data_IF_557111270237
#
_entry.id   IF_557111270237
#
_cell.length_a   1.000
_cell.length_b   1.000
_cell.length_c   1.000
_cell.angle_alpha   90.00
_cell.angle_beta   90.00
_cell.angle_gamma   90.00
#
_symmetry.space_group_name_H-M   'P 1'
#
loop_
_entity.id
_entity.type
_entity.pdbx_description
1 polymer ?
#
# COMPACT_ATOMS: atom_id res chain seq x y z
N UNK A 1 -29.15 -8.61 7.16
CA UNK A 1 -28.19 -8.18 7.98
C UNK A 1 -27.04 -7.55 6.82
N UNK A 2 -27.30 -6.48 6.98
CA UNK A 2 -26.87 -5.02 5.95
C UNK A 2 -25.39 -4.69 6.81
N UNK A 3 -24.34 -4.82 5.87
CA UNK A 3 -22.81 -4.25 6.38
C UNK A 3 -22.26 -4.01 4.93
N UNK A 4 -22.21 -2.71 4.28
CA UNK A 4 -21.51 -2.12 3.46
C UNK A 4 -20.77 -1.11 4.08
N UNK A 5 -19.56 -1.61 4.73
CA UNK A 5 -18.54 -0.32 5.50
C UNK A 5 -16.91 -1.26 5.65
N UNK A 6 -16.74 -2.43 4.47
CA UNK A 6 -15.55 -3.01 4.97
C UNK A 6 -14.21 -2.68 3.95
N UNK A 7 -13.81 -1.80 3.42
CA UNK A 7 -12.44 -1.55 3.33
C UNK A 7 -12.19 -0.56 4.55
N UNK A 8 -13.31 0.09 5.26
CA UNK A 8 -12.35 1.02 6.26
C UNK A 8 -11.84 -0.02 7.39
N UNK A 9 -12.78 -1.15 7.58
CA UNK A 9 -12.26 -2.59 8.88
C UNK A 9 -10.69 -2.89 8.38
N UNK A 10 -10.92 -3.52 6.90
CA UNK A 10 -9.05 -3.61 6.30
C UNK A 10 -8.20 -2.83 6.15
N UNK A 11 -8.57 -1.83 6.11
CA UNK A 11 -7.33 -0.37 6.13
C UNK A 11 -7.07 -0.39 7.48
N UNK A 12 -8.29 -0.57 9.07
CA UNK A 12 -7.41 -0.44 10.40
C UNK A 12 -6.84 -1.83 10.12
N UNK A 13 -7.30 -3.08 10.30
CA UNK A 13 -6.56 -3.67 10.36
C UNK A 13 -4.89 -4.04 9.48
N UNK A 14 -4.61 -3.35 8.03
CA UNK A 14 -3.46 -3.27 8.24
C UNK A 14 -2.79 -1.84 8.55
N UNK A 15 -3.43 -0.90 8.93
CA UNK A 15 -2.67 -0.46 9.82
C UNK A 15 -2.30 -1.10 11.27
N UNK A 16 -3.31 -1.62 11.58
CA UNK A 16 -2.55 -2.31 13.13
C UNK A 16 -1.72 -3.03 12.71
N UNK A 17 -1.41 -4.08 11.67
CA UNK A 17 -0.39 -4.64 10.90
C UNK A 17 0.70 -4.28 10.98
N UNK A 18 0.93 -2.98 10.48
CA UNK A 18 1.98 -2.46 10.15
C UNK A 18 3.05 -1.80 11.78
N UNK A 19 1.80 -1.30 12.52
CA UNK A 19 1.81 -1.05 13.43
C UNK A 19 2.83 -1.92 14.61
N UNK A 20 2.20 -3.28 14.34
CA UNK A 20 2.79 -4.34 15.06
C UNK A 20 4.56 -4.45 15.07
N UNK A 21 4.43 -4.03 13.35
CA UNK A 21 6.31 -3.70 13.06
C UNK A 21 6.74 -1.94 13.83
N UNK A 22 6.18 -1.30 14.63
CA UNK A 22 6.66 -0.24 14.61
C UNK A 22 6.20 0.79 13.88
N UNK A 23 5.46 1.00 12.50
CA UNK A 23 5.47 1.74 11.77
C UNK A 23 3.98 2.69 11.94
N UNK A 24 4.12 3.85 11.87
CA UNK A 24 3.03 4.64 11.42
C UNK A 24 2.60 5.10 10.22
N UNK A 25 1.58 4.48 9.70
CA UNK A 25 0.78 4.35 8.51
C UNK A 25 -0.49 5.74 8.42
N UNK A 26 0.13 6.17 7.35
CA UNK A 26 -1.09 7.41 6.66
C UNK A 26 -1.90 6.66 6.22
N UNK A 27 -3.08 7.40 6.66
CA UNK A 27 -4.09 6.90 6.34
C UNK A 27 -5.03 8.66 5.53
N UNK A 28 -5.03 8.62 4.26
CA UNK A 28 -5.89 9.95 3.92
C UNK A 28 -7.39 10.46 4.12
N UNK A 29 -8.14 9.55 4.42
CA UNK A 29 -9.40 9.53 4.98
C UNK A 29 -9.39 9.86 7.00
N UNK A 30 -8.41 9.70 7.28
CA UNK A 30 -7.82 9.77 8.58
C UNK A 30 -7.50 11.46 8.95
N UNK A 31 -7.11 11.71 8.23
CA UNK A 31 -6.13 12.83 7.94
C UNK A 31 -7.33 14.18 8.14
N UNK A 32 -7.56 14.92 8.79
CA UNK A 32 -8.96 15.84 9.18
C UNK A 32 -8.51 17.06 8.29
N UNK A 33 -7.32 17.57 8.13
CA UNK A 33 -6.64 18.21 7.25
C UNK A 33 -7.08 18.47 5.28
N UNK A 34 -6.67 16.92 5.26
CA UNK A 34 -7.72 16.44 3.79
C UNK A 34 -8.87 17.32 3.38
N UNK A 35 -9.18 18.19 2.22
CA UNK A 35 -10.40 18.54 1.81
C UNK A 35 -10.86 17.64 1.27
N UNK A 36 -12.75 18.29 1.70
CA UNK A 36 -13.34 17.11 1.78
C UNK A 36 -14.16 17.00 -0.10
N UNK A 37 -13.61 17.49 -1.00
CA UNK A 37 -13.42 16.96 -2.26
C UNK A 37 -11.64 16.99 -2.86
N UNK A 38 -11.96 16.02 -3.41
CA UNK A 38 -10.50 16.08 -3.83
C UNK A 38 -9.89 17.29 -4.72
N UNK A 39 -9.31 17.80 -4.50
CA UNK A 39 -9.01 18.99 -5.39
C UNK A 39 -7.27 18.97 -5.54
N UNK A 40 -6.30 20.19 -6.39
CA UNK A 40 -4.98 20.63 -6.08
C UNK A 40 -4.57 20.56 -5.14
N UNK A 41 -5.20 20.66 -4.08
CA UNK A 41 -4.87 21.01 -2.48
C UNK A 41 -4.39 19.55 -2.03
N UNK A 42 -5.36 18.96 -2.51
CA UNK A 42 -5.57 17.18 -1.96
C UNK A 42 -4.02 16.75 -2.53
N UNK A 43 -3.61 17.02 -4.51
CA UNK A 43 -2.29 16.64 -4.68
C UNK A 43 -1.24 16.38 -4.19
N UNK A 44 -1.33 18.02 -3.85
CA UNK A 44 -0.43 19.67 -3.51
C UNK A 44 -0.06 18.08 -1.77
N UNK A 45 -0.69 18.21 -0.93
CA UNK A 45 -0.90 17.30 0.34
C UNK A 45 -0.32 15.53 0.18
N UNK A 46 -0.68 15.56 -0.64
CA UNK A 46 -0.29 13.46 -0.88
C UNK A 46 1.11 13.51 -1.56
N UNK A 47 1.60 14.43 -2.08
CA UNK A 47 2.75 14.76 -2.93
C UNK A 47 3.93 14.76 -1.47
N UNK A 48 3.67 15.62 -0.79
CA UNK A 48 4.69 16.31 0.37
C UNK A 48 4.61 14.81 1.47
N UNK A 49 3.02 14.22 1.62
CA UNK A 49 3.30 13.23 2.07
C UNK A 49 4.14 11.90 2.10
N UNK A 50 3.92 11.73 0.18
CA UNK A 50 4.87 10.97 -0.54
C UNK A 50 6.16 11.22 -0.35
N UNK A 51 6.76 12.44 -0.27
CA UNK A 51 8.10 12.76 0.26
C UNK A 51 8.40 12.86 1.23
N UNK A 52 7.63 12.61 2.23
CA UNK A 52 8.08 13.08 3.37
C UNK A 52 8.36 11.41 4.12
N UNK A 53 7.67 10.30 3.84
CA UNK A 53 7.86 9.27 4.04
C UNK A 53 8.65 8.10 3.89
N UNK A 54 9.08 7.50 4.27
CA UNK A 54 10.36 6.58 3.73
C UNK A 54 10.12 5.83 2.77
N UNK A 55 8.84 4.67 3.41
CA UNK A 55 8.12 3.78 2.20
C UNK A 55 6.94 3.93 1.87
N UNK A 56 6.67 3.49 0.48
CA UNK A 56 5.11 3.79 0.18
C UNK A 56 4.59 1.98 0.54
N UNK A 57 3.25 1.68 0.69
CA UNK A 57 2.73 0.55 1.05
C UNK A 57 1.33 0.89 0.34
N UNK A 58 0.98 -0.12 -0.76
CA UNK A 58 -0.15 0.30 -1.47
C UNK A 58 -1.36 -0.84 -0.96
N UNK A 59 -1.96 -0.64 -0.23
CA UNK A 59 -3.05 -1.12 0.37
C UNK A 59 -4.21 -1.92 -1.02
N UNK A 60 -3.98 -2.95 -1.24
CA UNK A 60 -4.56 -3.54 -2.53
C UNK A 60 -5.82 -4.48 -2.27
N UNK A 61 -7.02 -3.70 -2.55
CA UNK A 61 -8.57 -4.01 -2.26
C UNK A 61 -9.35 -4.21 -3.61
N UNK A 62 -10.26 -4.69 -3.78
CA UNK A 62 -11.04 -4.83 -4.58
C UNK A 62 -11.65 -2.87 -5.30
N UNK A 63 -11.69 -2.00 -4.23
CA UNK A 63 -12.27 -0.76 -5.05
C UNK A 63 -10.87 0.06 -4.61
N UNK A 64 -9.76 -0.55 -3.93
CA UNK A 64 -8.05 0.37 -4.56
C UNK A 64 -8.24 0.21 -6.24
N UNK A 65 -8.14 -1.20 -6.49
CA UNK A 65 -8.04 -1.09 -8.11
C UNK A 65 -9.11 -0.26 -8.68
N UNK A 66 -10.48 0.52 -8.19
CA UNK A 66 -11.07 0.97 -9.32
C UNK A 66 -10.65 2.46 -8.83
N UNK A 67 -9.47 2.65 -8.25
CA UNK A 67 -9.14 4.20 -7.99
C UNK A 67 -8.83 4.93 -8.88
N UNK A 68 -8.67 6.16 -9.50
CA UNK A 68 -8.07 6.75 -10.14
C UNK A 68 -6.90 7.69 -9.42
N UNK A 69 -6.87 7.62 -8.35
CA UNK A 69 -5.84 8.19 -7.48
C UNK A 69 -4.62 6.99 -7.34
N UNK A 70 -4.82 5.81 -7.23
CA UNK A 70 -3.88 5.01 -7.17
C UNK A 70 -3.16 5.11 -7.80
N UNK A 71 -2.99 4.90 -9.44
CA UNK A 71 -2.16 4.58 -10.31
C UNK A 71 -1.00 6.37 -10.64
N UNK A 72 -1.63 7.29 -10.17
CA UNK A 72 -1.18 8.43 -9.95
C UNK A 72 -0.39 8.70 -8.57
N UNK A 73 -0.71 8.36 -7.64
CA UNK A 73 0.12 8.14 -6.14
C UNK A 73 1.22 7.11 -6.40
N UNK A 74 1.28 6.26 -6.90
CA UNK A 74 1.97 4.96 -7.43
C UNK A 74 2.86 5.34 -8.23
N UNK A 75 2.98 5.90 -9.55
CA UNK A 75 3.73 7.07 -10.49
C UNK A 75 4.16 7.90 -9.48
N UNK A 76 3.83 8.79 -8.84
CA UNK A 76 4.72 9.87 -8.21
C UNK A 76 5.77 8.89 -7.00
N UNK A 77 5.14 7.93 -6.46
CA UNK A 77 6.26 6.97 -5.61
C UNK A 77 6.97 6.57 -6.07
N UNK A 78 6.59 6.19 -7.05
CA UNK A 78 8.02 5.38 -7.83
C UNK A 78 8.97 6.22 -8.52
N UNK A 79 8.61 6.92 -9.02
CA UNK A 79 9.43 8.62 -9.23
C UNK A 79 10.48 8.94 -8.18
N UNK A 80 9.75 9.59 -7.25
CA UNK A 80 10.41 9.91 -5.72
C UNK A 80 11.55 8.95 -4.98
N UNK A 81 10.70 7.70 -4.77
CA UNK A 81 11.42 6.39 -3.48
C UNK A 81 12.38 5.67 -4.91
N UNK A 82 12.16 5.29 -5.77
CA UNK A 82 12.63 3.81 -6.51
C UNK A 82 11.62 2.94 -5.95
N UNK A 83 12.12 1.84 -6.71
CA UNK A 83 11.28 0.52 -6.65
C UNK A 83 11.34 -0.20 -5.55
N UNK A 84 12.50 -0.42 -5.06
CA UNK A 84 13.28 -0.62 -3.93
C UNK A 84 11.82 -0.12 -2.36
N UNK A 85 11.85 0.60 -2.46
CA UNK A 85 10.73 1.22 -1.47
C UNK A 85 9.55 1.29 -1.67
N UNK A 86 8.91 0.50 -2.70
CA UNK A 86 7.21 0.65 -2.72
C UNK A 86 7.04 -0.70 -2.72
N UNK A 87 5.94 -1.33 -1.69
CA UNK A 87 5.78 -2.80 -1.88
C UNK A 87 3.95 -2.57 -1.71
N UNK A 88 3.32 -3.88 -2.32
CA UNK A 88 1.94 -3.95 -2.68
C UNK A 88 1.65 -4.80 -1.18
N UNK A 89 0.50 -4.64 -0.50
CA UNK A 89 0.07 -5.31 0.84
C UNK A 89 -1.31 -6.11 -0.05
N UNK A 90 -1.38 -6.65 -0.57
CA UNK A 90 -2.67 -7.54 -1.38
C UNK A 90 -3.54 -8.06 0.34
N UNK A 91 -5.41 -7.28 0.04
CA UNK A 91 -5.78 -7.80 1.32
C UNK A 91 -6.54 -8.72 0.70
N UNK A 92 -6.47 -9.03 -0.08
CA UNK A 92 -7.36 -10.35 -0.69
C UNK A 92 -6.20 -11.83 -1.41
N UNK A 93 -6.82 -12.56 -1.21
CA UNK A 93 -6.38 -13.54 -1.37
C UNK A 93 -5.98 -13.77 -2.99
N UNK A 94 -4.90 -14.13 -3.77
CA UNK A 94 -4.65 -14.37 -5.32
C UNK A 94 -5.71 -14.99 -6.02
N UNK A 95 -6.69 -14.32 -5.86
CA UNK A 95 -7.68 -14.98 -7.10
C UNK A 95 -8.03 -14.32 -7.73
N UNK A 96 -6.96 -14.32 -8.79
CA UNK A 96 -6.74 -14.08 -10.27
C UNK A 96 -7.14 -12.95 -11.01
N UNK A 97 -7.76 -12.09 -10.44
CA UNK A 97 -8.04 -10.47 -10.96
C UNK A 97 -6.85 -9.64 -10.91
N UNK A 98 -5.79 -9.57 -9.61
CA UNK A 98 -4.66 -9.00 -9.21
C UNK A 98 -3.98 -8.59 -10.95
N UNK A 99 -3.86 -9.42 -11.82
CA UNK A 99 -3.35 -9.78 -12.69
C UNK A 99 -3.78 -8.82 -14.07
N UNK A 100 -5.10 -7.70 -13.68
CA UNK A 100 -5.40 -7.04 -14.75
C UNK A 100 -4.59 -5.66 -14.69
N UNK A 101 -3.55 -5.49 -13.74
CA UNK A 101 -2.32 -4.02 -13.45
C UNK A 101 -1.34 -4.47 -14.00
N UNK A 102 -0.89 -5.16 -15.32
CA UNK A 102 0.34 -5.64 -15.58
C UNK A 102 1.61 -4.88 -14.95
N UNK A 103 1.26 -3.57 -14.67
CA UNK A 103 2.23 -2.69 -14.05
C UNK A 103 2.59 -2.84 -12.52
N UNK A 104 1.63 -3.85 -11.94
CA UNK A 104 2.03 -4.25 -10.68
C UNK A 104 2.87 -4.77 -10.40
N UNK A 105 3.32 -5.70 -11.81
CA UNK A 105 4.27 -6.67 -11.46
C UNK A 105 5.90 -5.91 -11.68
N UNK A 106 6.30 -4.87 -11.79
CA UNK A 106 7.25 -3.96 -11.38
C UNK A 106 7.59 -3.69 -9.99
N UNK A 107 6.03 -4.24 -8.68
CA UNK A 107 7.07 -3.44 -7.56
C UNK A 107 7.06 -4.84 -6.48
N UNK A 108 7.33 -4.27 -5.05
CA UNK A 108 7.40 -5.96 -4.57
C UNK A 108 6.10 -5.92 -3.57
N UNK A 109 5.62 -7.31 -2.83
CA UNK A 109 4.79 -7.62 -2.42
C UNK A 109 5.22 -7.95 -0.78
N UNK A 110 4.29 -7.70 -0.44
CA UNK A 110 4.06 -7.57 1.21
C UNK A 110 3.61 -9.40 1.02
N UNK A 111 4.22 -10.48 1.83
CA UNK A 111 3.35 -11.76 2.00
C UNK A 111 4.01 -12.35 3.31
N UNK A 112 3.17 -13.23 4.04
CA UNK A 112 3.26 -13.77 4.82
C UNK A 112 3.96 -15.83 4.15
N UNK A 113 4.84 -15.96 4.74
CA UNK A 113 5.61 -17.19 4.29
C UNK A 113 5.17 -18.29 5.06
N UNK A 114 5.23 -19.56 4.52
CA UNK A 114 4.51 -20.68 5.45
C UNK A 114 4.68 -20.95 6.54
N UNK A 115 5.86 -20.40 7.07
CA UNK A 115 6.21 -20.82 8.46
C UNK A 115 5.51 -19.41 9.30
N UNK A 116 4.64 -18.36 9.02
CA UNK A 116 3.85 -17.10 9.57
C UNK A 116 4.91 -16.00 9.33
N UNK A 117 5.96 -16.32 8.91
CA UNK A 117 6.76 -14.72 8.88
C UNK A 117 6.33 -14.12 7.52
N UNK A 118 6.59 -12.60 7.98
CA UNK A 118 6.25 -11.55 6.71
C UNK A 118 7.23 -10.82 6.02
N UNK A 119 7.02 -11.15 4.89
CA UNK A 119 8.35 -10.86 4.02
C UNK A 119 8.00 -10.28 2.75
N UNK A 120 8.75 -9.13 2.07
CA UNK A 120 8.96 -8.52 0.74
C UNK A 120 9.55 -8.84 0.01
N UNK A 121 9.01 -9.55 -1.18
CA UNK A 121 9.34 -10.44 -2.15
C UNK A 121 9.25 -9.63 -3.77
N UNK A 122 9.89 -9.93 -4.84
CA UNK A 122 9.71 -9.03 -5.96
C UNK A 122 8.86 -9.97 -6.83
N UNK A 123 8.27 -10.20 -7.67
CA UNK A 123 7.09 -10.73 -8.10
C UNK A 123 7.90 -12.03 -9.15
N UNK A 124 7.79 -13.05 -8.88
CA UNK A 124 8.46 -14.20 -9.43
C UNK A 124 9.81 -14.91 -8.80
N UNK A 125 10.06 -14.05 -7.53
CA UNK A 125 11.33 -14.59 -7.24
C UNK A 125 11.01 -15.14 -5.89
N UNK A 126 11.31 -15.95 -5.35
CA UNK A 126 11.17 -16.97 -4.28
C UNK A 126 12.22 -16.47 -3.00
N UNK A 127 13.32 -15.81 -3.21
CA UNK A 127 14.04 -14.90 -2.28
C UNK A 127 13.84 -14.03 -2.05
N UNK A 128 13.18 -13.29 -0.25
CA UNK A 128 12.66 -11.92 -0.03
C UNK A 128 13.59 -11.32 0.86
N UNK A 129 13.05 -10.45 1.28
CA UNK A 129 13.73 -9.59 3.10
C UNK A 129 12.63 -9.56 3.67
N UNK A 130 13.21 -9.84 4.93
CA UNK A 130 12.05 -9.69 6.32
C UNK A 130 11.17 -8.41 6.12
N UNK A 131 9.73 -8.07 6.47
CA UNK A 131 9.43 -7.58 6.45
C UNK A 131 10.10 -6.04 7.03
N UNK A 132 10.13 -6.44 8.15
CA UNK A 132 11.32 -5.98 9.81
C UNK A 132 12.29 -5.02 8.64
N UNK A 133 13.07 -6.08 8.35
CA UNK A 133 14.01 -5.09 7.87
C UNK A 133 13.47 -4.55 6.58
N UNK A 134 13.01 -4.60 5.68
CA UNK A 134 12.77 -3.25 4.19
C UNK A 134 12.18 -2.35 4.98
N UNK A 135 10.84 -2.83 6.18
CA UNK A 135 10.63 -1.33 6.76
C UNK A 135 11.72 -0.03 7.56
N UNK A 136 12.90 -1.08 8.36
CA UNK A 136 14.17 -0.30 8.55
C UNK A 136 15.31 0.33 7.82
N UNK A 137 14.85 -0.07 6.66
CA UNK A 137 16.02 0.47 5.75
C UNK A 137 16.09 1.48 5.09
#
# INVERSE_FOLDING_TARGET
>A
MSHRHDDKEEVKKAVGFLAQFGQKAYIDWLDHSMPSQTSSETAEKLKDRINRSNKFVLLATPRSIQSIWIPWELGLADGVKGLDRIAILPLMYKDTSWDEREYYGLYNYIEQVADGRWGVFKQGVETGVTLESWLNS
#
